data_IF_605898660728
#
_entry.id   IF_605898660728
#
_cell.length_a   1.000
_cell.length_b   1.000
_cell.length_c   1.000
_cell.angle_alpha   90.00
_cell.angle_beta   90.00
_cell.angle_gamma   90.00
#
_symmetry.space_group_name_H-M   'P 1'
#
loop_
_entity.id
_entity.type
_entity.pdbx_description
1 polymer ?
#
# COMPACT_ATOMS: atom_id res chain seq x y z
N UNK A 1 1.60 -2.73 -15.21
CA UNK A 1 2.35 -2.71 -14.24
C UNK A 1 1.46 -4.01 -13.62
N UNK A 2 2.59 -4.99 -12.78
CA UNK A 2 1.80 -5.73 -12.24
C UNK A 2 1.69 -5.92 -10.65
N UNK A 3 0.41 -5.51 -10.31
CA UNK A 3 0.51 -4.50 -8.68
C UNK A 3 0.52 -5.93 -7.48
N UNK A 4 0.23 -7.00 -7.62
CA UNK A 4 0.44 -8.02 -7.09
C UNK A 4 2.04 -8.56 -6.86
N UNK A 5 2.68 -8.31 -7.67
CA UNK A 5 4.60 -8.38 -7.86
C UNK A 5 4.82 -7.44 -7.32
N UNK A 6 4.18 -5.84 -7.31
CA UNK A 6 4.72 -4.86 -6.59
C UNK A 6 4.49 -4.76 -5.51
N UNK A 7 3.36 -5.20 -4.69
CA UNK A 7 3.04 -5.32 -3.16
C UNK A 7 4.16 -6.17 -2.29
N UNK A 8 4.54 -7.77 -3.50
CA UNK A 8 4.72 -8.86 -2.64
C UNK A 8 6.71 -8.03 -2.87
N UNK A 9 7.18 -7.13 -3.40
CA UNK A 9 8.34 -6.75 -3.60
C UNK A 9 8.21 -6.02 -2.39
N UNK A 10 7.52 -5.05 -2.24
CA UNK A 10 7.31 -4.20 -1.15
C UNK A 10 7.54 -4.40 0.87
N UNK A 11 6.09 -5.53 0.46
CA UNK A 11 6.08 -6.45 1.58
C UNK A 11 7.36 -7.10 2.07
N UNK A 12 8.20 -7.73 0.70
CA UNK A 12 9.52 -8.41 0.98
C UNK A 12 10.63 -7.73 1.67
N UNK A 13 10.57 -6.21 1.11
CA UNK A 13 11.98 -5.45 1.01
C UNK A 13 12.10 -4.06 2.12
N UNK A 14 10.58 -3.76 2.51
CA UNK A 14 10.02 -2.74 3.22
C UNK A 14 8.93 -3.01 4.09
N UNK A 15 8.77 -3.81 4.68
CA UNK A 15 8.46 -4.94 5.78
C UNK A 15 8.02 -4.07 6.56
N UNK A 16 8.74 -3.44 7.14
CA UNK A 16 9.47 -2.66 8.66
C UNK A 16 8.51 -0.91 8.29
N UNK A 17 8.78 -0.78 7.06
CA UNK A 17 7.93 0.48 6.33
C UNK A 17 6.27 0.63 6.32
N UNK A 18 5.83 -0.87 5.74
CA UNK A 18 4.58 -0.78 5.39
C UNK A 18 3.48 -0.62 6.64
N UNK A 19 2.49 0.24 6.39
CA UNK A 19 1.34 0.18 7.50
C UNK A 19 0.30 0.00 6.49
N UNK A 20 -0.73 -0.76 7.54
CA UNK A 20 -1.86 -1.26 7.09
C UNK A 20 -3.49 -0.18 7.75
N UNK A 21 -3.82 0.14 7.34
CA UNK A 21 -4.92 1.07 8.43
C UNK A 21 -6.36 0.53 7.62
N UNK A 22 -7.06 -0.58 8.67
CA UNK A 22 -8.63 -1.10 8.05
C UNK A 22 -9.47 -0.34 8.46
N UNK A 23 -10.03 0.54 7.69
CA UNK A 23 -11.41 1.05 7.98
C UNK A 23 -12.60 0.17 6.63
N UNK A 24 -14.04 0.76 7.55
CA UNK A 24 -15.12 0.44 6.47
C UNK A 24 -15.08 1.53 5.59
N UNK A 25 -15.44 1.48 4.22
CA UNK A 25 -15.59 0.59 3.58
C UNK A 25 -14.25 -0.02 2.72
N UNK A 26 -13.04 0.81 3.39
CA UNK A 26 -11.66 0.98 2.56
C UNK A 26 -10.91 0.21 3.86
N UNK A 27 -9.79 -0.61 2.87
CA UNK A 27 -8.45 -0.60 3.77
C UNK A 27 -7.57 0.10 2.89
N UNK A 28 -6.34 0.64 3.64
CA UNK A 28 -4.82 1.53 3.04
C UNK A 28 -4.11 0.64 3.17
N UNK A 29 -3.11 0.52 2.14
CA UNK A 29 -1.36 0.55 2.32
C UNK A 29 -0.52 1.09 1.97
N UNK A 30 0.15 1.43 3.04
CA UNK A 30 0.85 2.75 2.87
C UNK A 30 2.40 2.31 2.65
N UNK A 31 3.53 2.84 1.98
CA UNK A 31 4.83 2.81 2.37
C UNK A 31 5.25 4.02 2.47
N UNK A 32 5.65 4.38 3.95
CA UNK A 32 6.23 5.10 4.29
C UNK A 32 8.23 5.27 4.66
N UNK A 33 8.98 6.17 4.31
CA UNK A 33 10.02 6.27 4.44
C UNK A 33 10.65 7.13 5.08
N UNK A 34 11.47 7.74 6.03
CA UNK A 34 12.00 8.56 6.95
C UNK A 34 10.82 9.52 7.27
N UNK A 35 9.66 8.96 7.54
CA UNK A 35 8.15 9.75 7.94
C UNK A 35 7.34 10.26 6.64
N UNK A 36 8.24 10.07 5.45
CA UNK A 36 6.99 10.25 4.25
C UNK A 36 6.60 9.29 3.68
N UNK A 37 5.29 9.36 3.13
CA UNK A 37 4.58 8.46 2.49
C UNK A 37 5.16 8.38 0.50
N UNK A 38 5.66 7.25 0.47
CA UNK A 38 6.16 7.05 -0.76
C UNK A 38 5.56 6.38 -2.18
N UNK A 39 4.26 5.37 -1.18
CA UNK A 39 3.29 4.59 -2.20
C UNK A 39 2.49 4.11 -1.39
N UNK A 40 0.93 4.58 -1.88
CA UNK A 40 -0.13 3.97 -1.40
C UNK A 40 -1.11 3.60 -2.17
N UNK A 41 -1.94 2.56 -1.34
CA UNK A 41 -2.64 1.88 -2.01
C UNK A 41 -4.00 1.85 -1.47
N UNK A 42 -5.44 1.96 -1.95
CA UNK A 42 -7.07 1.62 -1.32
C UNK A 42 -6.90 1.04 -1.53
N UNK A 43 -8.17 -0.30 -1.10
CA UNK A 43 -8.76 -0.96 -1.62
C UNK A 43 -10.01 -0.74 -1.24
N UNK A 44 -11.15 -1.35 -1.86
CA UNK A 44 -12.67 -1.37 -1.48
C UNK A 44 -12.72 -3.15 -1.87
N UNK A 45 -13.75 -3.64 -1.02
CA UNK A 45 -13.92 -5.40 -1.11
C UNK A 45 -13.17 -5.74 -2.13
N UNK A 46 -11.95 -6.02 -1.73
CA UNK A 46 -11.12 -6.55 -2.85
C UNK A 46 -10.44 -5.85 -3.93
N UNK A 47 -11.05 -4.71 -4.45
CA UNK A 47 -10.89 -4.01 -5.98
C UNK A 47 -9.83 -2.89 -5.52
N UNK A 48 -9.12 -2.75 -5.73
CA UNK A 48 -7.99 -1.34 -5.92
C UNK A 48 -8.53 -0.18 -6.84
N UNK A 49 -9.02 0.81 -5.86
CA UNK A 49 -10.12 2.21 -6.15
C UNK A 49 -8.97 3.20 -6.52
N UNK A 50 -7.76 3.15 -5.70
CA UNK A 50 -6.68 4.00 -5.81
C UNK A 50 -5.35 3.31 -5.51
N UNK A 51 -4.50 4.36 -6.27
CA UNK A 51 -2.80 3.50 -6.04
C UNK A 51 -1.95 5.05 -6.51
N UNK A 52 -1.03 5.10 -5.99
CA UNK A 52 -0.02 6.30 -5.83
C UNK A 52 1.28 6.21 -5.76
N UNK A 53 1.81 7.13 -6.38
CA UNK A 53 3.70 7.07 -5.97
C UNK A 53 4.03 8.53 -6.03
N UNK A 54 4.68 8.68 -5.14
CA UNK A 54 5.41 9.57 -4.40
C UNK A 54 6.74 10.27 -5.76
#
# INVERSE_FOLDING_TARGET
MNIPALEKFLMKNFANNIHIIDRVPYSALELRIDGQRVFEKLEKQGSIVFMAFA
#
